data_IF_034186716584
#
_entry.id   IF_034186716584
#
_cell.length_a   1.000
_cell.length_b   1.000
_cell.length_c   1.000
_cell.angle_alpha   90.00
_cell.angle_beta   90.00
_cell.angle_gamma   90.00
#
_symmetry.space_group_name_H-M   'P 1'
#
loop_
_entity.id
_entity.type
_entity.pdbx_description
1 polymer ?
#
# COMPACT_ATOMS: atom_id res chain seq x y z
N UNK A 1 -0.15 -18.71 1.57
CA UNK A 1 0.79 -18.62 0.68
C UNK A 1 1.47 -19.97 0.89
N UNK A 2 2.00 -20.74 -0.10
CA UNK A 2 2.60 -21.81 -0.08
C UNK A 2 3.92 -21.91 -1.47
N UNK A 3 4.85 -21.88 -0.49
CA UNK A 3 6.14 -21.97 -1.26
C UNK A 3 6.38 -23.65 -1.82
N UNK A 4 6.50 -23.52 -2.83
CA UNK A 4 6.50 -24.81 -3.60
C UNK A 4 8.34 -24.96 -3.72
N UNK A 5 9.03 -25.45 -3.61
CA UNK A 5 10.77 -25.78 -4.15
C UNK A 5 11.07 -25.35 -5.33
N UNK A 6 9.79 -24.72 -6.37
CA UNK A 6 9.51 -24.24 -7.64
C UNK A 6 10.09 -22.82 -7.69
N UNK A 7 10.19 -22.43 -6.08
CA UNK A 7 10.61 -20.35 -6.55
C UNK A 7 9.31 -19.60 -6.70
N UNK A 8 7.98 -20.19 -6.85
CA UNK A 8 6.80 -19.47 -7.29
C UNK A 8 6.10 -19.09 -6.27
N UNK A 9 6.13 -17.72 -6.10
CA UNK A 9 5.50 -17.38 -4.91
C UNK A 9 3.68 -17.37 -5.04
N UNK A 10 2.77 -17.96 -5.20
CA UNK A 10 1.60 -17.73 -5.48
C UNK A 10 0.41 -17.50 -4.16
N UNK A 11 0.13 -16.42 -4.17
CA UNK A 11 -0.70 -15.66 -3.19
C UNK A 11 -2.36 -15.96 -4.02
N UNK A 12 -2.58 -16.92 -3.98
CA UNK A 12 -4.32 -17.08 -4.23
C UNK A 12 -5.38 -16.49 -3.42
N UNK A 13 -5.42 -14.92 -3.66
CA UNK A 13 -6.15 -13.90 -3.63
C UNK A 13 -5.88 -12.98 -4.37
N UNK A 14 -6.43 -12.43 -5.19
CA UNK A 14 -7.31 -11.58 -5.96
C UNK A 14 -7.84 -10.79 -5.27
N UNK A 15 -6.30 -9.32 -4.43
CA UNK A 15 -6.76 -8.14 -4.17
C UNK A 15 -7.23 -7.04 -4.41
N UNK A 16 -8.43 -7.63 -5.50
CA UNK A 16 -8.79 -6.73 -5.80
C UNK A 16 -9.41 -5.27 -5.66
N UNK A 17 -8.82 -3.71 -5.44
CA UNK A 17 -9.25 -2.52 -5.36
C UNK A 17 -10.72 -2.08 -6.31
N UNK A 18 -11.49 -1.49 -5.20
CA UNK A 18 -12.39 -0.45 -5.78
C UNK A 18 -12.24 0.86 -5.91
N UNK A 19 -12.38 1.36 -7.04
CA UNK A 19 -12.57 2.41 -7.42
C UNK A 19 -12.87 3.92 -6.17
N UNK A 20 -12.97 3.47 -4.91
CA UNK A 20 -13.62 4.12 -4.14
C UNK A 20 -12.59 3.82 -3.05
N UNK A 21 -11.69 2.75 -3.17
CA UNK A 21 -10.66 2.41 -2.21
C UNK A 21 -9.44 3.11 -2.90
N UNK A 22 -9.52 3.24 -3.95
CA UNK A 22 -8.01 3.77 -4.44
C UNK A 22 -7.94 5.02 -4.50
N UNK A 23 -9.43 5.80 -4.34
CA UNK A 23 -9.91 7.15 -4.46
C UNK A 23 -9.33 7.83 -3.13
N UNK A 24 -10.38 7.04 -2.11
CA UNK A 24 -10.02 7.62 -0.56
C UNK A 24 -8.36 7.22 -0.38
N UNK A 25 -7.83 6.20 -0.85
CA UNK A 25 -6.18 6.07 -0.37
C UNK A 25 -5.66 7.07 -0.83
N UNK A 26 -5.91 7.07 -2.00
CA UNK A 26 -4.82 8.08 -2.58
C UNK A 26 -4.99 9.59 -2.28
N UNK A 27 -6.44 9.96 -1.60
CA UNK A 27 -6.64 11.58 -1.64
C UNK A 27 -5.92 11.38 0.33
N UNK A 28 -5.84 10.63 0.95
CA UNK A 28 -5.16 10.49 1.89
C UNK A 28 -3.55 10.49 1.78
N UNK A 29 -3.35 9.77 0.96
CA UNK A 29 -1.80 9.62 0.73
C UNK A 29 -1.07 11.33 0.37
N UNK A 30 -1.89 11.47 -0.85
CA UNK A 30 -1.43 13.27 -1.31
C UNK A 30 -2.13 14.26 -0.16
N UNK A 31 -2.83 14.15 0.96
CA UNK A 31 -2.80 14.81 1.83
C UNK A 31 -1.59 14.82 3.01
N UNK A 32 -1.15 14.18 3.19
CA UNK A 32 -0.08 13.53 3.82
C UNK A 32 1.37 14.41 3.12
N UNK A 33 1.41 13.77 1.58
CA UNK A 33 2.66 14.93 1.30
C UNK A 33 2.69 15.91 0.78
N UNK A 34 1.53 16.57 0.92
CA UNK A 34 1.54 18.02 0.70
C UNK A 34 1.93 18.59 2.37
N UNK A 35 1.62 18.58 3.31
CA UNK A 35 2.25 18.17 4.56
C UNK A 35 3.26 18.53 4.75
N UNK A 36 4.32 19.29 4.70
CA UNK A 36 5.36 19.25 4.87
C UNK A 36 6.06 18.87 6.87
N UNK A 37 6.17 17.45 6.48
CA UNK A 37 6.27 16.10 7.89
C UNK A 37 6.90 15.11 7.26
N UNK A 38 8.24 15.16 8.24
CA UNK A 38 8.87 13.87 8.13
C UNK A 38 8.04 12.87 8.80
N UNK A 39 6.97 12.47 9.01
CA UNK A 39 6.37 11.78 10.09
C UNK A 39 5.91 10.41 8.96
N UNK A 40 6.05 9.45 9.67
CA UNK A 40 5.50 8.36 9.16
C UNK A 40 4.14 8.21 9.15
N UNK A 41 3.74 7.84 7.99
CA UNK A 41 2.32 7.67 7.48
C UNK A 41 2.24 6.63 7.52
N UNK A 42 0.84 5.52 8.10
CA UNK A 42 0.03 4.23 8.12
C UNK A 42 -1.47 4.36 7.82
N UNK A 43 -1.57 3.61 6.78
CA UNK A 43 -2.97 3.77 6.66
C UNK A 43 -3.62 1.93 5.87
N UNK A 44 -5.01 1.83 6.52
CA UNK A 44 -5.32 0.45 5.55
C UNK A 44 -6.04 1.25 4.60
N UNK A 45 -5.56 0.53 3.42
CA UNK A 45 -6.01 0.56 1.82
C UNK A 45 -7.30 0.15 1.60
N UNK A 46 -7.79 -0.97 2.60
CA UNK A 46 -9.15 -1.76 2.78
C UNK A 46 -9.76 -2.15 4.05
N UNK A 47 -9.91 -0.83 4.39
CA UNK A 47 -10.34 -1.20 5.75
C UNK A 47 -11.87 -1.51 6.30
N UNK A 48 -12.74 -1.75 5.34
CA UNK A 48 -13.76 -2.29 5.84
C UNK A 48 -13.84 -4.07 5.07
N UNK A 49 -12.83 -4.17 4.66
CA UNK A 49 -12.52 -5.74 4.45
C UNK A 49 -11.97 -7.02 5.76
N UNK A 50 -12.27 -7.83 5.94
CA UNK A 50 -11.62 -8.65 7.17
C UNK A 50 -10.26 -8.86 6.81
N UNK A 51 -9.74 -8.88 5.63
CA UNK A 51 -7.90 -8.85 5.22
C UNK A 51 -7.52 -7.53 5.12
N UNK A 52 -7.55 -6.35 6.08
CA UNK A 52 -7.12 -5.05 5.51
C UNK A 52 -5.75 -4.85 4.82
N UNK A 53 -5.64 -4.50 3.56
CA UNK A 53 -4.12 -4.51 3.50
C UNK A 53 -3.73 -3.07 3.93
N UNK A 54 -2.76 -2.98 4.53
CA UNK A 54 -2.12 -1.91 5.26
C UNK A 54 -0.87 -1.34 3.76
N UNK A 55 -1.04 0.48 4.03
CA UNK A 55 0.61 0.54 4.13
C UNK A 55 1.37 1.03 4.76
N UNK A 56 2.37 1.02 5.23
CA UNK A 56 3.21 2.33 5.94
C UNK A 56 4.40 2.75 5.13
N UNK A 57 4.20 4.25 5.05
CA UNK A 57 5.71 5.03 4.70
C UNK A 57 6.32 5.40 5.24
N UNK A 58 7.49 5.05 5.26
CA UNK A 58 8.54 5.53 6.42
C UNK A 58 9.56 6.66 5.88
N UNK A 59 9.69 7.80 6.54
CA UNK A 59 10.61 8.97 5.79
C UNK A 59 11.77 8.35 5.73
N UNK A 60 12.59 8.52 4.74
CA UNK A 60 13.98 8.24 4.49
C UNK A 60 14.68 9.32 3.41
N UNK A 61 15.36 9.82 3.66
CA UNK A 61 16.47 10.84 2.92
C UNK A 61 15.72 11.62 1.75
N UNK A 62 14.29 12.35 2.22
CA UNK A 62 13.67 12.96 1.43
C UNK A 62 13.03 12.74 0.33
N UNK A 63 12.80 10.96 1.07
CA UNK A 63 11.92 10.52 0.17
C UNK A 63 10.73 9.26 0.83
N UNK A 64 10.18 8.68 0.86
CA UNK A 64 9.69 7.13 1.68
C UNK A 64 10.39 5.87 1.02
N UNK A 65 10.73 4.92 1.95
CA UNK A 65 10.38 3.92 1.84
C UNK A 65 8.78 3.18 2.49
N UNK A 66 8.29 1.93 1.47
CA UNK A 66 7.07 1.61 1.79
C UNK A 66 7.09 0.23 2.43
N UNK A 67 6.36 -0.42 3.20
CA UNK A 67 5.94 -1.75 3.93
C UNK A 67 4.51 -2.02 3.69
N UNK A 68 4.56 -2.61 2.73
CA UNK A 68 3.03 -3.44 2.51
C UNK A 68 2.57 -4.50 3.71
N UNK A 69 1.62 -4.62 4.22
CA UNK A 69 1.46 -5.84 4.50
C UNK A 69 -0.42 -6.21 4.57
N UNK A 70 -0.29 -7.63 3.83
CA UNK A 70 -1.78 -7.92 3.96
C UNK A 70 -1.69 -9.37 4.77
N UNK A 71 -2.67 -9.00 5.97
CA UNK A 71 -3.15 -10.22 6.95
C UNK A 71 -4.10 -10.93 6.29
N UNK A 72 -3.90 -12.28 5.96
CA UNK A 72 -5.21 -12.98 6.09
C UNK A 72 -5.86 -13.54 7.32
N UNK A 73 -6.54 -14.08 6.96
CA UNK A 73 -7.83 -14.02 8.32
C UNK A 73 -7.68 -15.07 8.78
N UNK A 74 -8.10 -14.99 10.13
CA UNK A 74 -7.33 -15.92 10.83
C UNK A 74 -8.37 -17.22 11.26
N UNK A 75 -7.99 -18.12 10.21
CA UNK A 75 -7.66 -19.63 10.78
C UNK A 75 -7.03 -20.42 9.37
N UNK A 76 -6.83 -19.44 8.11
CA UNK A 76 -5.29 -20.15 7.54
C UNK A 76 -4.37 -19.87 7.98
N UNK A 77 -3.64 -21.21 7.53
CA UNK A 77 -1.97 -21.82 7.87
C UNK A 77 -1.32 -20.69 6.62
N UNK A 78 -1.88 -19.72 6.28
CA UNK A 78 -0.91 -18.70 5.34
C UNK A 78 -0.24 -17.44 6.09
N UNK A 79 0.94 -17.62 5.64
CA UNK A 79 1.82 -16.42 5.85
C UNK A 79 1.22 -15.01 5.46
N UNK A 80 1.51 -13.85 6.03
CA UNK A 80 1.30 -12.72 6.35
C UNK A 80 2.29 -12.26 4.14
N UNK A 81 1.31 -11.56 3.70
CA UNK A 81 2.52 -11.13 2.97
C UNK A 81 2.91 -9.93 3.07
N UNK A 82 4.37 -9.65 3.27
CA UNK A 82 5.07 -8.38 3.62
C UNK A 82 5.85 -7.93 2.58
N UNK A 83 5.87 -6.77 1.69
CA UNK A 83 6.66 -6.11 0.73
C UNK A 83 7.03 -4.85 1.12
N UNK A 84 8.88 -4.93 1.26
CA UNK A 84 9.41 -3.52 1.44
C UNK A 84 9.42 -2.97 -0.26
N UNK A 85 9.47 -1.74 -0.35
CA UNK A 85 9.47 -1.14 -1.41
C UNK A 85 10.57 -0.06 -1.16
N UNK A 86 11.91 0.08 -2.01
CA UNK A 86 12.58 0.80 -1.67
C UNK A 86 12.34 2.73 -1.74
N UNK A 87 12.85 3.49 -1.00
CA UNK A 87 12.56 4.89 -1.14
C UNK A 87 12.65 5.32 -2.68
N UNK A 88 11.24 6.03 -2.46
CA UNK A 88 10.90 6.90 -3.40
C UNK A 88 10.49 8.51 -3.25
N UNK A 89 11.06 9.37 -4.36
CA UNK A 89 11.76 10.63 -4.18
C UNK A 89 9.89 11.16 -3.59
N UNK A 90 10.06 12.38 -3.00
CA UNK A 90 9.09 12.83 -2.52
C UNK A 90 8.12 13.74 -3.68
N UNK A 91 8.94 14.42 -4.66
CA UNK A 91 8.31 14.61 -5.94
C UNK A 91 7.77 13.51 -6.66
N UNK A 92 8.51 12.68 -7.03
CA UNK A 92 8.20 11.43 -8.16
C UNK A 92 6.86 10.89 -8.00
N UNK A 93 6.78 11.06 -5.66
CA UNK A 93 5.85 10.08 -5.47
C UNK A 93 4.49 10.78 -5.27
N UNK A 94 4.93 12.26 -5.43
CA UNK A 94 3.59 13.14 -5.34
C UNK A 94 2.63 13.13 -6.92
N UNK A 95 3.60 13.15 -7.96
CA UNK A 95 2.85 13.27 -9.32
C UNK A 95 2.42 12.04 -9.70
N UNK A 96 3.11 10.88 -9.11
CA UNK A 96 2.35 9.35 -9.22
C UNK A 96 1.01 9.33 -8.43
N UNK A 97 0.92 9.82 -7.30
CA UNK A 97 -0.07 9.73 -6.81
C UNK A 97 -1.40 10.83 -7.35
N UNK A 98 -0.97 12.23 -7.73
CA UNK A 98 -1.39 13.12 -8.42
C UNK A 98 -2.26 12.53 -9.62
N UNK A 99 -1.45 11.46 -10.40
CA UNK A 99 -1.51 11.12 -11.43
C UNK A 99 -2.61 9.86 -11.21
N UNK A 100 -2.50 9.21 -10.39
CA UNK A 100 -3.47 8.21 -10.24
C UNK A 100 -5.24 8.97 -9.73
N UNK A 101 -4.95 9.80 -8.38
CA UNK A 101 -6.02 10.41 -8.47
C UNK A 101 -7.09 11.24 -9.33
N UNK A 102 -6.30 11.78 -10.91
CA UNK A 102 -6.69 11.71 -11.54
C UNK A 102 -7.53 10.63 -12.61
N UNK A 103 -6.87 9.72 -12.42
CA UNK A 103 -7.08 8.59 -13.28
C UNK A 103 -8.53 7.80 -12.92
N UNK A 104 -9.14 8.24 -11.83
CA UNK A 104 -9.70 7.52 -10.58
C UNK A 104 -10.99 8.44 -10.72
N UNK A 105 -11.20 9.49 -10.37
CA UNK A 105 -11.94 10.88 -10.71
C UNK A 105 -12.95 11.53 -11.98
N UNK A 106 -12.92 10.06 -12.85
CA UNK A 106 -13.73 10.73 -13.96
C UNK A 106 -14.97 10.45 -13.64
#
# INVERSE_FOLDING_TARGET
MTADWCSWLRADFTAYLTIGEIEDFAARVLSHLRTPSSRRFSAAVTPGRNNPLTLKAEPVQGGHAFFVRLTPNGDDGACHLQMEIDPIDATELREMFDALHASVVL
#
